data_IF_654584497685
#
_entry.id   IF_654584497685
#
_cell.length_a   1.000
_cell.length_b   1.000
_cell.length_c   1.000
_cell.angle_alpha   90.00
_cell.angle_beta   90.00
_cell.angle_gamma   90.00
#
_symmetry.space_group_name_H-M   'P 1'
#
loop_
_entity.id
_entity.type
_entity.pdbx_description
1 polymer ?
#
# COMPACT_ATOMS: atom_id res chain seq x y z
N UNK A 1 -5.17 1.88 -13.92
CA UNK A 1 -6.32 2.61 -13.64
C UNK A 1 -6.65 3.63 -14.87
N UNK A 2 -8.12 3.60 -15.10
CA UNK A 2 -8.73 4.51 -16.06
C UNK A 2 -9.23 5.55 -14.75
N UNK A 3 -8.84 6.74 -15.67
CA UNK A 3 -8.87 8.27 -14.62
C UNK A 3 -10.14 8.39 -14.24
N UNK A 4 -11.61 8.08 -15.13
CA UNK A 4 -12.46 8.27 -14.39
C UNK A 4 -12.92 7.31 -13.47
N UNK A 5 -13.06 6.37 -13.17
CA UNK A 5 -12.76 5.34 -12.43
C UNK A 5 -12.35 5.88 -11.26
N UNK A 6 -11.03 5.97 -11.11
CA UNK A 6 -9.76 6.11 -9.99
C UNK A 6 -10.83 8.02 -9.39
N UNK A 7 -11.34 8.31 -10.34
CA UNK A 7 -12.20 9.60 -9.44
C UNK A 7 -13.33 9.53 -8.61
N UNK A 8 -14.10 8.52 -9.60
CA UNK A 8 -15.40 7.77 -9.22
C UNK A 8 -14.98 7.26 -7.63
N UNK A 9 -13.88 6.19 -7.68
CA UNK A 9 -13.30 5.97 -5.67
C UNK A 9 -13.36 7.00 -4.91
N UNK A 10 -12.24 7.73 -5.10
CA UNK A 10 -11.64 8.55 -4.87
C UNK A 10 -13.08 9.52 -4.46
N UNK A 11 -13.85 10.10 -5.04
CA UNK A 11 -15.03 10.66 -4.41
C UNK A 11 -16.65 10.08 -3.73
N UNK A 12 -16.17 8.88 -3.62
CA UNK A 12 -17.57 8.16 -2.90
C UNK A 12 -16.19 7.56 -1.51
N UNK A 13 -15.06 7.80 -1.31
CA UNK A 13 -14.37 7.72 -0.36
C UNK A 13 -14.10 9.16 0.43
N UNK A 14 -14.24 10.33 -0.32
CA UNK A 14 -14.70 11.81 0.13
C UNK A 14 -15.83 12.07 1.44
N UNK A 15 -16.52 10.82 1.24
CA UNK A 15 -17.72 10.87 2.11
C UNK A 15 -17.54 10.33 3.50
N UNK A 16 -16.49 9.95 3.68
CA UNK A 16 -16.23 8.91 5.06
C UNK A 16 -15.13 10.27 5.44
N UNK A 17 -14.55 11.10 4.97
CA UNK A 17 -13.64 12.36 6.11
C UNK A 17 -12.67 12.34 5.36
N UNK A 18 -11.46 12.71 5.90
CA UNK A 18 -9.83 12.48 5.54
C UNK A 18 -9.32 11.22 5.83
N UNK A 19 -8.57 10.84 4.45
CA UNK A 19 -8.22 9.70 4.47
C UNK A 19 -6.75 9.46 4.18
N UNK A 20 -6.09 8.56 3.97
CA UNK A 20 -4.68 8.12 3.81
C UNK A 20 -4.63 7.56 2.14
N UNK A 21 -4.19 7.88 0.72
CA UNK A 21 -4.27 7.64 0.10
C UNK A 21 -3.15 6.98 -0.21
N UNK A 22 -2.73 5.28 -0.51
CA UNK A 22 -1.45 5.00 -1.56
C UNK A 22 -2.06 4.51 -2.43
N UNK A 23 -1.24 5.16 -3.28
CA UNK A 23 -1.30 5.13 -5.07
C UNK A 23 -0.76 4.13 -5.62
N UNK A 24 -0.48 3.21 -4.49
CA UNK A 24 0.50 1.87 -5.17
C UNK A 24 -0.19 0.56 -4.43
N UNK A 25 -0.48 -0.87 -5.38
CA UNK A 25 -0.61 -1.88 -4.97
C UNK A 25 0.27 -2.78 -5.36
N UNK A 26 0.76 -3.38 -6.25
CA UNK A 26 1.82 -4.61 -7.03
C UNK A 26 2.59 -3.60 -8.44
N UNK A 27 2.17 -2.00 -8.69
CA UNK A 27 2.74 -2.18 -10.27
C UNK A 27 4.03 -0.58 -9.23
N UNK A 28 4.27 0.47 -10.53
CA UNK A 28 5.42 1.18 -10.41
C UNK A 28 3.96 2.64 -10.53
N UNK A 29 3.65 3.14 -9.60
CA UNK A 29 2.89 4.65 -9.70
C UNK A 29 3.17 5.25 -10.58
N UNK A 30 4.42 5.44 -10.55
CA UNK A 30 5.43 6.63 -11.87
C UNK A 30 5.34 6.17 -12.84
N UNK A 31 5.11 5.06 -13.26
CA UNK A 31 4.43 4.69 -14.46
C UNK A 31 3.27 5.17 -15.09
N UNK A 32 2.15 5.63 -14.51
CA UNK A 32 0.73 5.92 -14.97
C UNK A 32 0.92 7.54 -14.78
N UNK A 33 0.49 7.46 -16.39
CA UNK A 33 1.00 8.96 -17.15
C UNK A 33 -0.06 10.00 -16.71
N UNK A 34 -1.28 9.66 -16.01
CA UNK A 34 -2.12 11.04 -14.93
C UNK A 34 -1.29 10.66 -13.57
N UNK A 35 -0.21 10.44 -13.45
CA UNK A 35 -0.29 10.17 -11.72
C UNK A 35 -0.02 11.84 -10.78
N UNK A 36 0.66 12.91 -11.45
CA UNK A 36 0.34 14.16 -11.40
C UNK A 36 -1.17 14.66 -10.94
N UNK A 37 -1.87 14.48 -11.92
CA UNK A 37 -3.25 14.69 -12.02
C UNK A 37 -4.02 14.37 -10.80
N UNK A 38 -4.08 13.08 -10.88
CA UNK A 38 -4.64 11.87 -9.68
C UNK A 38 -3.80 12.41 -8.59
N UNK A 39 -3.10 12.65 -7.73
CA UNK A 39 -2.43 13.13 -6.46
C UNK A 39 -2.99 15.06 -6.50
N UNK A 40 -2.89 15.65 -7.32
CA UNK A 40 -3.68 17.07 -7.20
C UNK A 40 -5.23 16.97 -7.18
N UNK A 41 -5.83 16.15 -7.76
CA UNK A 41 -7.16 15.26 -7.30
C UNK A 41 -7.98 15.56 -5.56
N UNK A 42 -7.27 14.25 -4.97
CA UNK A 42 -6.79 14.37 -4.17
C UNK A 42 -6.74 15.17 -2.70
N UNK A 43 -5.65 16.16 -3.49
CA UNK A 43 -5.26 16.78 -2.50
C UNK A 43 -6.34 18.07 -2.49
N UNK A 44 -7.13 18.08 -3.69
CA UNK A 44 -7.98 19.67 -4.11
C UNK A 44 -8.84 19.16 -3.34
N UNK A 45 -9.42 18.10 -3.43
CA UNK A 45 -11.17 17.88 -3.13
C UNK A 45 -11.34 17.43 -1.27
N UNK A 46 -10.28 17.49 -0.84
CA UNK A 46 -10.39 17.87 1.02
C UNK A 46 -8.81 17.95 1.51
N UNK A 47 -9.52 18.93 2.08
CA UNK A 47 -8.01 19.35 3.27
C UNK A 47 -8.06 18.08 4.36
N UNK A 48 -6.61 17.90 4.53
CA UNK A 48 -6.48 16.84 5.35
C UNK A 48 -6.07 15.59 4.60
N UNK A 49 -5.86 15.32 3.39
CA UNK A 49 -5.97 14.42 2.45
C UNK A 49 -4.37 14.11 2.66
N UNK A 50 -3.71 12.85 2.99
CA UNK A 50 -2.79 12.11 2.91
C UNK A 50 -2.58 11.49 1.70
N UNK A 51 -1.25 12.02 0.53
CA UNK A 51 -1.21 10.99 -0.28
C UNK A 51 0.34 10.45 -0.06
N UNK A 52 0.51 8.67 -0.45
CA UNK A 52 1.85 8.06 -0.16
C UNK A 52 1.80 7.48 -1.07
N UNK A 53 3.15 7.32 -2.09
CA UNK A 53 3.60 6.90 -2.94
C UNK A 53 4.10 5.84 -2.46
N UNK A 54 4.94 4.68 -3.13
CA UNK A 54 5.52 3.31 -2.84
C UNK A 54 6.14 3.13 -3.85
N UNK A 55 7.37 3.69 -4.45
CA UNK A 55 7.74 3.43 -5.78
C UNK A 55 9.59 2.73 -5.68
N UNK A 56 9.48 1.92 -6.74
CA UNK A 56 11.19 1.69 -7.03
C UNK A 56 11.97 2.69 -7.18
N UNK A 57 12.03 3.79 -7.69
CA UNK A 57 12.56 4.74 -8.22
C UNK A 57 13.45 5.37 -9.02
N UNK A 58 13.06 4.16 -9.64
CA UNK A 58 13.59 4.35 -11.47
C UNK A 58 13.06 5.77 -11.94
N UNK A 59 12.30 6.30 -11.78
CA UNK A 59 11.60 7.63 -12.22
C UNK A 59 11.20 8.69 -11.44
N UNK A 60 11.70 8.78 -10.44
CA UNK A 60 11.64 9.82 -9.34
C UNK A 60 12.27 10.97 -9.63
N UNK A 61 13.93 10.94 -10.20
CA UNK A 61 14.34 11.92 -10.98
C UNK A 61 13.35 12.54 -11.77
N UNK A 62 12.64 12.18 -12.40
CA UNK A 62 11.89 12.72 -13.79
C UNK A 62 10.37 13.77 -13.28
N UNK A 63 10.16 13.63 -11.59
CA UNK A 63 8.55 14.23 -11.10
C UNK A 63 9.24 14.70 -10.07
N UNK A 64 10.22 14.92 -9.17
CA UNK A 64 10.82 15.23 -7.72
C UNK A 64 9.77 16.88 -7.96
N UNK A 65 9.92 17.62 -8.75
CA UNK A 65 9.42 18.93 -8.41
C UNK A 65 7.71 18.86 -8.52
N UNK A 66 7.36 18.15 -9.38
CA UNK A 66 5.72 18.21 -9.25
C UNK A 66 5.52 17.45 -8.06
N UNK A 67 5.90 15.86 -7.92
CA UNK A 67 5.32 15.43 -6.53
C UNK A 67 5.42 16.31 -5.21
N UNK A 68 6.68 17.36 -5.28
CA UNK A 68 6.48 18.05 -3.75
C UNK A 68 5.79 19.41 -4.54
N UNK A 69 5.47 19.95 -5.63
CA UNK A 69 4.49 20.96 -5.70
C UNK A 69 2.83 20.48 -5.56
N UNK A 70 2.75 19.37 -6.10
CA UNK A 70 1.58 18.67 -5.61
C UNK A 70 0.91 17.88 -4.56
N UNK A 71 1.51 17.92 -3.48
CA UNK A 71 1.56 17.79 -2.09
C UNK A 71 1.72 16.49 -1.52
N UNK A 72 2.68 15.91 -2.28
CA UNK A 72 3.32 14.28 -2.10
C UNK A 72 3.14 14.39 -0.39
N UNK A 73 2.53 13.63 0.64
CA UNK A 73 2.82 13.68 2.06
C UNK A 73 3.73 12.89 2.22
N UNK A 74 4.51 11.46 1.25
CA UNK A 74 4.94 10.50 2.03
C UNK A 74 5.50 10.12 0.68
N UNK A 75 6.82 9.51 0.21
CA UNK A 75 7.32 8.61 -0.21
C UNK A 75 8.00 7.40 0.37
N UNK A 76 7.77 6.41 0.02
CA UNK A 76 8.53 4.89 0.43
C UNK A 76 8.73 4.63 -1.15
N UNK A 77 10.44 4.25 -0.77
CA UNK A 77 11.17 3.67 -1.74
C UNK A 77 11.76 3.13 -1.22
N UNK A 78 11.43 1.53 -2.76
CA UNK A 78 11.84 0.33 -2.16
C UNK A 78 12.89 -0.01 -3.54
N UNK A 79 14.06 -0.26 -2.85
CA UNK A 79 14.94 -0.72 -4.03
C UNK A 79 16.04 -1.94 -3.55
N UNK A 80 16.59 -2.24 -4.74
CA UNK A 80 17.60 -3.44 -4.62
C UNK A 80 18.95 -3.12 -4.19
N UNK A 81 19.22 -2.09 -5.37
CA UNK A 81 20.56 -1.31 -4.89
C UNK A 81 20.78 -0.07 -4.76
N UNK A 82 21.30 0.11 -3.15
CA UNK A 82 21.43 1.43 -2.45
C UNK A 82 22.53 2.04 -2.72
N UNK A 83 23.69 1.62 -3.29
CA UNK A 83 24.88 2.52 -3.89
C UNK A 83 24.81 3.46 -4.67
N UNK A 84 23.70 3.38 -5.36
CA UNK A 84 23.57 4.54 -6.64
C UNK A 84 22.53 5.25 -5.75
N UNK A 85 21.77 5.71 -4.61
CA UNK A 85 20.88 5.90 -4.02
C UNK A 85 21.64 7.05 -3.32
N UNK A 86 22.69 6.85 -2.66
CA UNK A 86 23.20 7.82 -1.62
C UNK A 86 23.90 9.25 -2.84
N UNK A 87 23.75 9.05 -3.79
CA UNK A 87 24.71 9.87 -4.50
C UNK A 87 23.66 10.74 -5.71
N UNK A 88 22.01 10.55 -5.67
CA UNK A 88 20.96 11.67 -6.04
C UNK A 88 20.91 12.75 -5.22
N UNK A 89 20.84 13.90 -5.90
CA UNK A 89 20.37 15.28 -5.37
C UNK A 89 19.05 15.02 -4.87
N UNK A 90 17.78 14.18 -5.52
CA UNK A 90 17.05 13.83 -4.83
C UNK A 90 16.62 13.69 -3.88
N UNK A 91 17.52 12.19 -3.57
CA UNK A 91 17.63 11.28 -2.25
C UNK A 91 17.73 12.40 -1.13
N UNK A 92 18.94 13.31 -1.18
CA UNK A 92 19.24 14.85 -0.08
C UNK A 92 18.02 15.51 0.25
N UNK A 93 17.05 15.81 -0.61
CA UNK A 93 16.38 16.60 -0.80
C UNK A 93 15.05 15.59 0.07
N UNK A 94 14.65 15.16 -0.34
CA UNK A 94 13.36 14.35 0.10
C UNK A 94 13.62 13.59 1.34
N UNK A 95 14.60 13.28 1.84
CA UNK A 95 15.65 13.02 2.93
C UNK A 95 15.51 14.12 4.32
N UNK A 96 15.73 15.20 3.85
CA UNK A 96 16.24 16.25 4.25
C UNK A 96 15.05 17.14 4.75
N UNK A 97 13.78 16.77 4.08
CA UNK A 97 12.20 17.08 3.92
C UNK A 97 11.37 16.13 4.95
N UNK A 98 12.25 14.86 5.16
CA UNK A 98 11.10 13.73 6.08
C UNK A 98 10.15 12.92 4.90
N UNK A 99 10.24 13.34 3.53
CA UNK A 99 9.51 13.09 2.60
C UNK A 99 9.89 11.48 2.32
N UNK A 100 10.89 10.76 2.82
CA UNK A 100 11.48 9.38 1.81
C UNK A 100 11.60 8.53 3.42
N UNK A 101 11.22 7.32 3.16
CA UNK A 101 11.25 6.61 3.79
C UNK A 101 11.55 5.20 2.84
N UNK A 102 12.81 4.39 3.53
CA UNK A 102 13.50 3.58 2.55
C UNK A 102 13.31 2.61 2.96
N UNK A 103 12.78 1.32 1.84
CA UNK A 103 12.74 -0.31 2.19
C UNK A 103 13.50 -1.02 0.79
N UNK A 104 14.71 -1.20 1.78
CA UNK A 104 15.70 -2.21 0.70
C UNK A 104 14.28 -3.54 0.71
N UNK A 105 14.43 -3.82 -0.55
CA UNK A 105 14.40 -5.05 -1.10
C UNK A 105 15.11 -5.62 -0.80
N UNK A 106 15.30 -6.47 -0.37
CA UNK A 106 16.30 -7.51 -0.05
C UNK A 106 16.07 -8.89 -0.36
N UNK A 107 16.80 -9.34 -1.49
CA UNK A 107 16.41 -10.91 -1.97
C UNK A 107 17.20 -11.76 -0.47
N UNK A 108 18.36 -11.16 -0.06
CA UNK A 108 18.70 -12.00 0.86
C UNK A 108 18.67 -11.35 2.71
N UNK A 109 18.29 -12.37 3.92
CA UNK A 109 18.17 -12.07 5.29
C UNK A 109 19.86 -11.88 5.44
N UNK A 110 20.34 -12.23 4.67
CA UNK A 110 22.07 -11.84 5.43
C UNK A 110 22.01 -10.48 5.10
N UNK A 111 21.47 -9.76 3.78
CA UNK A 111 22.25 -8.33 3.57
C UNK A 111 21.32 -7.39 4.22
N UNK A 112 19.89 -7.78 4.20
CA UNK A 112 19.28 -7.04 5.05
C UNK A 112 19.91 -7.10 6.96
N UNK A 113 20.53 -7.57 7.04
CA UNK A 113 21.29 -7.98 8.47
C UNK A 113 22.19 -6.77 8.39
N UNK A 114 23.04 -6.39 7.49
CA UNK A 114 23.95 -5.57 7.36
C UNK A 114 23.76 -4.37 7.31
N UNK A 115 22.31 -3.79 7.23
CA UNK A 115 21.64 -2.70 7.66
C UNK A 115 21.38 -2.67 9.38
N UNK A 116 21.96 -1.29 9.87
CA UNK A 116 21.94 -0.74 11.10
C UNK A 116 20.41 -0.66 11.82
N UNK A 117 19.92 0.41 10.40
CA UNK A 117 18.57 0.71 10.86
C UNK A 117 17.53 0.29 11.04
N UNK A 118 17.87 -1.16 10.14
CA UNK A 118 16.61 -2.15 9.56
C UNK A 118 16.49 -3.49 10.49
N UNK A 119 17.24 -3.31 11.54
CA UNK A 119 17.34 -4.64 12.55
C UNK A 119 16.07 -5.01 13.08
N UNK A 120 15.25 -3.98 13.41
CA UNK A 120 13.69 -3.86 14.43
C UNK A 120 12.54 -4.78 12.81
N UNK A 121 12.76 -4.39 11.17
CA UNK A 121 11.51 -4.27 10.78
C UNK A 121 12.12 -5.55 9.67
N UNK A 122 13.43 -6.45 10.07
CA UNK A 122 13.33 -7.44 8.91
C UNK A 122 12.97 -8.68 9.69
N UNK A 123 12.55 -8.45 11.40
CA UNK A 123 11.81 -9.88 11.49
C UNK A 123 11.07 -10.22 11.33
N UNK A 124 10.19 -9.25 10.32
CA UNK A 124 8.75 -9.83 9.76
C UNK A 124 8.94 -8.98 8.36
N UNK A 125 9.42 -9.82 7.43
CA UNK A 125 9.22 -9.89 5.66
C UNK A 125 7.77 -10.89 5.88
N UNK A 126 6.85 -10.07 5.12
CA UNK A 126 5.82 -10.64 5.05
C UNK A 126 5.92 -11.44 3.80
N UNK A 127 4.30 -12.61 3.65
CA UNK A 127 4.61 -13.59 3.05
C UNK A 127 3.21 -13.84 2.01
N UNK A 128 3.31 -12.10 1.59
CA UNK A 128 2.49 -11.74 0.31
C UNK A 128 0.85 -12.40 0.52
N UNK A 129 0.60 -12.53 2.06
CA UNK A 129 -0.94 -13.02 2.27
C UNK A 129 -0.73 -14.57 1.85
N UNK A 130 0.52 -15.38 2.35
CA UNK A 130 0.37 -16.39 2.73
C UNK A 130 0.43 -16.87 1.18
N UNK A 131 1.36 -16.34 0.20
CA UNK A 131 1.60 -17.14 -0.92
C UNK A 131 2.76 -17.21 -1.42
N UNK A 132 3.84 -16.87 -0.63
CA UNK A 132 5.35 -16.95 -0.50
C UNK A 132 5.76 -18.00 1.27
N UNK A 133 6.15 -18.98 1.19
CA UNK A 133 6.67 -19.60 2.09
C UNK A 133 8.10 -19.31 2.99
N UNK A 134 7.29 -18.59 4.32
CA UNK A 134 8.23 -17.91 5.25
C UNK A 134 7.90 -18.40 6.48
N UNK A 135 8.69 -18.61 7.21
CA UNK A 135 8.54 -19.34 8.45
C UNK A 135 7.89 -18.18 9.44
N UNK A 136 7.05 -18.45 10.04
CA UNK A 136 5.99 -17.96 10.84
C UNK A 136 6.29 -17.95 12.16
N UNK A 137 6.69 -17.06 13.13
CA UNK A 137 6.90 -17.00 14.51
C UNK A 137 6.55 -16.24 15.49
N UNK A 138 4.93 -15.96 14.90
CA UNK A 138 4.01 -16.21 15.93
C UNK A 138 3.08 -16.70 16.24
N UNK A 139 3.21 -16.93 17.73
CA UNK A 139 2.58 -17.76 19.08
C UNK A 139 1.15 -17.36 19.37
N UNK A 140 0.94 -15.70 18.95
CA UNK A 140 -0.31 -15.49 19.12
C UNK A 140 -0.82 -14.73 17.56
N UNK A 141 -1.94 -14.99 17.39
CA UNK A 141 -2.46 -14.33 16.09
C UNK A 141 -3.68 -13.35 16.92
N UNK A 142 -3.90 -12.18 16.59
CA UNK A 142 -4.63 -11.33 16.45
C UNK A 142 -5.35 -10.75 15.12
N UNK A 143 -6.60 -10.69 15.25
CA UNK A 143 -7.32 -10.09 13.74
C UNK A 143 -6.70 -8.93 12.72
N UNK A 144 -6.29 -9.31 11.79
CA UNK A 144 -5.52 -8.77 10.89
C UNK A 144 -6.59 -6.91 10.31
N UNK A 145 -5.75 -6.07 10.36
CA UNK A 145 -5.60 -4.81 10.68
C UNK A 145 -6.59 -4.47 9.01
N UNK A 146 -6.05 -4.79 7.83
CA UNK A 146 -6.19 -4.46 6.70
C UNK A 146 -7.93 -5.07 6.19
N UNK A 147 -8.48 -5.89 7.08
CA UNK A 147 -10.30 -5.90 6.83
C UNK A 147 -10.79 -5.05 7.06
N UNK A 148 -10.31 -4.66 8.35
CA UNK A 148 -11.09 -3.43 9.18
C UNK A 148 -10.50 -2.01 8.81
N UNK A 149 -9.60 -1.58 7.93
CA UNK A 149 -9.13 0.00 8.04
C UNK A 149 -8.43 0.21 6.16
N UNK A 150 -8.05 -1.19 5.68
CA UNK A 150 -7.52 -0.64 4.06
C UNK A 150 -8.11 -1.12 2.92
N UNK A 151 -9.20 -0.74 2.53
CA UNK A 151 -9.86 -1.27 1.29
C UNK A 151 -9.14 -1.22 0.23
N UNK A 152 -8.77 -1.72 -0.70
CA UNK A 152 -7.86 -2.15 -2.19
C UNK A 152 -8.74 -2.28 -3.03
N UNK A 153 -8.28 -1.86 -4.00
CA UNK A 153 -8.37 -1.41 -5.68
C UNK A 153 -7.73 -2.13 -6.22
N UNK A 154 -7.37 -2.74 -7.19
CA UNK A 154 -6.47 -2.82 -7.96
C UNK A 154 -6.71 -2.01 -9.63
N UNK A 155 -5.84 -2.00 -10.21
CA UNK A 155 -5.62 -1.13 -11.26
C UNK A 155 -6.43 -1.17 -12.55
N UNK A 156 -7.08 -2.55 -12.60
CA UNK A 156 -8.27 -2.83 -13.68
C UNK A 156 -10.28 -2.62 -12.81
N UNK A 157 -9.85 -2.13 -11.78
CA UNK A 157 -11.10 -2.12 -10.72
C UNK A 157 -11.63 -3.18 -9.72
N UNK A 158 -10.59 -3.89 -9.97
CA UNK A 158 -11.35 -5.32 -8.95
C UNK A 158 -11.10 -4.31 -7.54
N UNK A 159 -12.08 -4.88 -6.99
CA UNK A 159 -12.05 -4.46 -5.39
C UNK A 159 -11.72 -5.62 -4.72
N UNK A 160 -10.41 -6.12 -3.70
CA UNK A 160 -9.97 -7.19 -3.24
C UNK A 160 -10.14 -7.01 -1.61
N UNK A 161 -9.92 -8.30 -1.25
CA UNK A 161 -9.99 -8.50 0.45
C UNK A 161 -9.14 -8.03 1.21
N UNK A 162 -8.20 -8.10 0.22
CA UNK A 162 -6.58 -7.91 0.83
C UNK A 162 -6.07 -6.98 -0.06
N UNK A 163 -4.66 -6.00 0.68
CA UNK A 163 -3.94 -5.62 -0.63
C UNK A 163 -2.75 -6.57 -0.66
N UNK A 164 -2.60 -7.08 0.50
CA UNK A 164 -1.08 -8.43 -0.11
C UNK A 164 -1.58 -9.21 -0.86
N UNK A 165 -2.61 -9.64 -2.04
CA UNK A 165 -3.06 -10.72 -2.82
C UNK A 165 -2.18 -10.57 -4.02
N UNK A 166 -1.10 -10.69 -4.55
CA UNK A 166 -0.46 -10.22 -6.05
C UNK A 166 -1.17 -11.05 -6.74
N UNK A 167 -1.30 -12.38 -6.62
CA UNK A 167 -2.51 -12.83 -8.22
C UNK A 167 -4.06 -12.62 -8.35
N UNK A 168 -4.82 -11.91 -7.43
CA UNK A 168 -5.90 -11.97 -7.40
C UNK A 168 -7.12 -12.63 -6.92
N UNK A 169 -6.66 -13.69 -6.23
CA UNK A 169 -7.22 -14.93 -5.77
C UNK A 169 -8.49 -14.44 -4.60
N UNK A 170 -8.59 -13.20 -4.50
CA UNK A 170 -8.93 -12.63 -3.00
C UNK A 170 -10.11 -11.34 -3.39
N UNK A 171 -10.58 -11.16 -4.62
CA UNK A 171 -11.20 -10.53 -5.38
C UNK A 171 -12.71 -10.72 -5.15
N UNK A 172 -13.21 -9.68 -4.60
CA UNK A 172 -14.48 -9.50 -4.25
C UNK A 172 -15.46 -9.32 -5.14
N UNK A 173 -15.33 -8.60 -6.03
CA UNK A 173 -16.11 -7.91 -7.84
C UNK A 173 -15.29 -6.84 -7.88
N UNK A 174 -16.05 -6.43 -9.27
CA UNK A 174 -15.09 -5.16 -9.53
C UNK A 174 -16.55 -3.71 -9.34
N UNK A 175 -15.51 -2.16 -9.19
CA UNK A 175 -15.97 -1.34 -9.36
C UNK A 175 -17.13 -0.83 -10.48
N UNK A 176 -18.14 -0.80 -10.13
CA UNK A 176 -18.74 -0.10 -11.28
C UNK A 176 -19.50 1.13 -10.56
N UNK A 177 -20.43 1.65 -11.43
CA UNK A 177 -21.60 2.70 -10.73
C UNK A 177 -22.50 2.16 -10.33
N UNK A 178 -22.57 1.06 -10.02
CA UNK A 178 -23.91 0.38 -9.23
C UNK A 178 -23.26 -0.15 -7.69
N UNK A 179 -21.59 -0.31 -8.01
CA UNK A 179 -21.15 -1.36 -6.95
C UNK A 179 -20.18 -0.86 -6.81
N UNK A 180 -19.81 0.39 -6.06
CA UNK A 180 -18.72 1.18 -5.46
C UNK A 180 -18.00 0.60 -4.21
N UNK A 181 -17.08 1.17 -4.14
CA UNK A 181 -15.98 1.30 -2.72
C UNK A 181 -16.96 0.48 -1.35
N UNK A 182 -17.85 1.29 -1.13
CA UNK A 182 -18.77 1.10 -0.14
C UNK A 182 -19.49 -0.12 -0.25
N UNK A 183 -20.23 -0.51 -1.12
CA UNK A 183 -20.78 -1.64 -1.67
C UNK A 183 -20.21 -3.13 -1.33
N UNK A 184 -18.80 -2.90 -1.72
CA UNK A 184 -17.91 -4.17 -1.09
C UNK A 184 -17.87 -3.81 0.35
N UNK A 185 -17.41 -3.28 0.45
CA UNK A 185 -16.77 -2.75 2.25
C UNK A 185 -17.76 -3.56 3.14
N UNK A 186 -18.81 -3.04 2.70
CA UNK A 186 -20.63 -3.65 3.33
C UNK A 186 -20.52 -4.96 2.97
N UNK A 187 -20.01 -5.44 2.11
CA UNK A 187 -20.61 -6.56 1.51
C UNK A 187 -20.44 -7.89 2.29
N UNK A 188 -21.72 -9.53 2.58
CA UNK A 188 -21.44 -10.00 3.21
C UNK A 188 -20.16 -10.76 3.13
N UNK A 189 -19.64 -10.71 1.82
CA UNK A 189 -17.60 -11.33 1.78
C UNK A 189 -17.26 -11.12 2.93
N UNK A 190 -16.83 -10.00 2.88
CA UNK A 190 -15.92 -9.21 3.55
C UNK A 190 -16.49 -9.50 5.24
N UNK A 191 -17.64 -8.72 5.18
CA UNK A 191 -18.41 -9.11 6.98
C UNK A 191 -18.10 -10.73 7.58
N UNK A 192 -18.30 -11.79 6.83
CA UNK A 192 -17.62 -13.16 6.86
C UNK A 192 -16.28 -13.13 7.05
N UNK A 193 -15.25 -12.65 6.38
CA UNK A 193 -14.13 -12.62 6.77
C UNK A 193 -13.68 -11.58 7.77
N UNK A 194 -14.31 -11.13 8.49
CA UNK A 194 -14.16 -9.59 9.33
C UNK A 194 -14.25 -11.11 10.51
N UNK A 195 -15.70 -11.68 10.23
CA UNK A 195 -16.49 -12.45 11.65
C UNK A 195 -15.46 -13.52 12.00
N UNK A 196 -14.97 -14.19 10.98
CA UNK A 196 -13.91 -15.42 10.63
C UNK A 196 -12.70 -14.80 11.85
N UNK A 197 -12.08 -13.71 11.79
CA UNK A 197 -10.61 -13.61 11.97
C UNK A 197 -11.01 -13.16 13.34
N UNK A 198 -12.00 -11.78 13.54
CA UNK A 198 -12.59 -11.96 14.84
C UNK A 198 -12.95 -13.16 16.04
N UNK A 199 -13.18 -14.07 15.35
CA UNK A 199 -13.53 -15.49 16.35
C UNK A 199 -11.93 -15.99 16.46
N UNK A 200 -10.89 -15.85 15.55
CA UNK A 200 -9.59 -16.87 15.15
C UNK A 200 -9.58 -17.80 14.50
N UNK A 201 -10.72 -18.03 13.56
CA UNK A 201 -10.74 -19.24 12.59
C UNK A 201 -10.26 -18.41 10.96
N UNK A 202 -8.75 -18.74 11.56
CA UNK A 202 -8.39 -18.08 9.97
C UNK A 202 -8.35 -18.72 8.59
N UNK A 203 -9.27 -18.52 7.65
CA UNK A 203 -9.21 -19.98 5.92
C UNK A 203 -8.23 -19.00 5.21
N UNK A 204 -8.50 -19.86 4.38
CA UNK A 204 -7.55 -19.43 2.76
C UNK A 204 -6.55 -18.99 2.84
N UNK A 205 -6.32 -17.83 2.03
CA UNK A 205 -4.84 -17.48 1.77
C UNK A 205 -4.60 -16.79 3.87
N UNK A 206 -5.61 -16.18 4.47
CA UNK A 206 -5.42 -15.50 5.80
C UNK A 206 -4.71 -16.53 6.40
N UNK A 207 -4.61 -18.58 6.73
CA UNK A 207 -4.48 -19.15 7.41
C UNK A 207 -2.80 -18.93 7.36
N UNK A 208 -2.02 -18.62 6.47
CA UNK A 208 -0.45 -18.62 6.72
C UNK A 208 -0.13 -17.07 6.54
N UNK A 209 -0.96 -16.01 6.63
CA UNK A 209 -1.04 -14.91 6.23
C UNK A 209 0.19 -14.35 7.62
N UNK A 210 1.41 -13.86 7.13
CA UNK A 210 2.13 -12.58 8.52
C UNK A 210 2.11 -11.58 8.31
N UNK A 211 1.10 -11.17 7.28
CA UNK A 211 0.96 -9.40 7.19
C UNK A 211 0.63 -8.81 7.96
N UNK A 212 -0.41 -9.42 8.74
CA UNK A 212 -1.32 -9.07 10.31
C UNK A 212 -0.79 -8.31 11.33
N UNK A 213 0.78 -8.81 11.05
CA UNK A 213 1.53 -8.15 12.44
C UNK A 213 2.19 -7.15 11.53
N UNK A 214 2.14 -6.56 10.30
CA UNK A 214 2.66 -5.33 9.61
C UNK A 214 1.51 -3.92 10.47
N UNK A 215 2.15 -3.30 11.72
CA UNK A 215 1.19 -2.80 11.95
C UNK A 215 1.14 -1.47 10.22
N UNK A 216 0.11 -0.46 10.18
CA UNK A 216 0.49 0.42 9.47
C UNK A 216 1.54 1.40 9.89
N UNK A 217 2.75 1.32 9.27
CA UNK A 217 3.84 2.39 9.41
C UNK A 217 3.13 3.45 9.11
N UNK A 218 2.03 4.48 9.02
CA UNK A 218 1.22 5.32 8.38
C UNK A 218 0.95 6.48 8.81
N UNK A 219 0.75 6.13 10.06
CA UNK A 219 0.61 6.93 11.53
C UNK A 219 1.71 7.67 11.98
#
# INVERSE_FOLDING_TARGET
MDYMLFRSIIDEAFHYGPRSFSLHLFGEPLMYPRIIEAIEYIKMARKGNIVILTTNGLLLDQYESELEENGVDKIIWTRREISKLFSSGVFRLLKKRGLIRIFPETTSYKEALKWRGYQREIKYLHNYGGTIPRPTRVQERYPCYHLWFSPAVRYNGDFTLCCNDPYGKLVLGKITKEHGVHYYWNSFLLHEARTLQASGNYKGACKNCNAWTTYPTFF
#
